data_IF_705263738773
#
_entry.id   IF_705263738773
#
_cell.length_a   1.000
_cell.length_b   1.000
_cell.length_c   1.000
_cell.angle_alpha   90.00
_cell.angle_beta   90.00
_cell.angle_gamma   90.00
#
_symmetry.space_group_name_H-M   'P 1'
#
loop_
_entity.id
_entity.type
_entity.pdbx_description
1 polymer ?
#
# COMPACT_ATOMS: atom_id res chain seq x y z
N UNK A 1 43.93 -0.18 -67.68
CA UNK A 1 42.28 -0.20 -67.78
C UNK A 1 41.13 0.53 -67.25
N UNK A 2 41.24 2.27 -67.50
CA UNK A 2 40.80 3.32 -67.43
C UNK A 2 40.43 3.91 -65.74
N UNK A 3 40.82 4.51 -65.85
CA UNK A 3 40.50 5.81 -64.65
C UNK A 3 39.45 6.55 -65.19
N UNK A 4 38.72 7.14 -63.88
CA UNK A 4 38.23 8.96 -63.97
C UNK A 4 37.82 9.35 -62.95
N UNK A 5 38.56 9.99 -62.40
CA UNK A 5 38.52 11.38 -61.56
C UNK A 5 38.42 12.46 -62.22
N UNK A 6 37.02 13.24 -62.24
CA UNK A 6 36.62 14.60 -62.75
C UNK A 6 36.70 15.60 -61.32
N UNK A 7 37.56 16.29 -61.15
CA UNK A 7 37.92 17.69 -60.78
C UNK A 7 37.12 18.77 -62.16
N UNK A 8 36.08 19.70 -61.86
CA UNK A 8 36.76 20.73 -62.80
C UNK A 8 36.53 22.12 -62.14
N UNK A 9 36.91 22.99 -62.03
CA UNK A 9 36.58 24.59 -60.89
C UNK A 9 36.31 25.50 -63.17
N UNK A 10 35.95 26.62 -62.14
CA UNK A 10 36.19 27.81 -62.97
C UNK A 10 35.09 28.16 -64.15
N UNK A 11 34.40 29.43 -63.05
CA UNK A 11 34.37 30.84 -63.97
C UNK A 11 34.82 31.29 -65.03
N UNK A 12 34.24 31.93 -65.98
CA UNK A 12 34.66 32.70 -67.57
C UNK A 12 33.45 33.82 -66.82
N UNK A 13 33.66 35.55 -67.54
CA UNK A 13 33.45 36.43 -67.23
C UNK A 13 32.65 36.93 -68.26
N UNK A 14 31.93 38.20 -67.85
CA UNK A 14 31.04 39.02 -68.64
C UNK A 14 32.04 40.21 -69.28
N UNK A 15 30.95 40.28 -70.86
CA UNK A 15 31.09 41.46 -71.40
C UNK A 15 30.95 40.99 -73.14
N UNK A 16 30.06 42.59 -73.68
CA UNK A 16 30.28 43.09 -74.81
C UNK A 16 28.97 42.78 -75.41
N UNK A 17 28.03 44.27 -75.48
CA UNK A 17 27.75 44.78 -76.07
C UNK A 17 27.44 44.89 -78.06
N UNK A 18 26.19 44.81 -78.74
CA UNK A 18 26.33 45.19 -80.29
C UNK A 18 25.20 45.76 -80.05
N UNK A 19 24.72 47.16 -80.61
CA UNK A 19 23.92 48.54 -80.86
C UNK A 19 23.11 48.31 -81.81
N UNK A 20 22.13 49.14 -81.79
CA UNK A 20 21.05 50.21 -82.85
C UNK A 20 20.30 48.98 -83.65
N UNK A 21 19.12 49.05 -83.49
CA UNK A 21 17.74 49.13 -84.36
C UNK A 21 17.09 50.31 -84.42
N UNK A 22 17.46 51.50 -85.09
CA UNK A 22 16.23 52.29 -85.77
C UNK A 22 14.92 52.58 -85.57
N UNK A 23 14.41 53.94 -85.45
CA UNK A 23 13.14 54.04 -84.95
C UNK A 23 12.48 54.29 -86.31
N UNK A 24 11.07 53.80 -85.95
CA UNK A 24 9.91 54.86 -85.81
C UNK A 24 8.81 54.43 -85.04
N UNK A 25 7.49 55.52 -84.51
CA UNK A 25 6.41 55.61 -84.25
C UNK A 25 5.36 55.05 -83.54
N UNK A 26 5.12 55.42 -82.69
CA UNK A 26 3.90 55.81 -82.27
C UNK A 26 2.38 54.56 -81.84
N UNK A 27 2.51 54.27 -80.86
CA UNK A 27 0.93 54.21 -80.66
C UNK A 27 1.01 54.20 -79.02
N UNK A 28 0.01 54.80 -78.52
CA UNK A 28 -0.14 55.07 -76.73
C UNK A 28 -1.07 53.66 -76.47
N UNK A 29 -0.60 53.04 -75.38
CA UNK A 29 -1.65 52.13 -74.22
C UNK A 29 -1.34 52.53 -72.81
N UNK A 30 -2.55 52.96 -72.35
CA UNK A 30 -2.45 53.50 -70.72
C UNK A 30 -1.95 52.39 -69.76
N UNK A 31 -1.55 52.56 -68.97
CA UNK A 31 -1.75 52.86 -67.71
C UNK A 31 -2.45 52.42 -66.95
N UNK A 32 -2.12 51.56 -66.62
CA UNK A 32 -3.32 50.43 -65.50
C UNK A 32 -2.84 49.23 -64.69
N UNK A 33 -2.04 49.42 -63.83
CA UNK A 33 -1.57 47.85 -63.60
C UNK A 33 -0.34 47.62 -63.08
N UNK A 34 0.30 48.30 -62.44
CA UNK A 34 2.02 48.45 -61.72
C UNK A 34 1.64 49.01 -60.32
N UNK A 35 0.99 48.90 -59.01
CA UNK A 35 1.02 48.85 -58.26
C UNK A 35 0.35 48.57 -57.09
N UNK A 36 0.77 47.28 -56.50
CA UNK A 36 0.35 46.85 -55.52
C UNK A 36 1.25 45.32 -54.58
N UNK A 37 1.82 45.74 -54.71
CA UNK A 37 3.02 44.89 -53.90
C UNK A 37 4.13 45.32 -53.09
N UNK A 38 4.08 45.19 -51.89
CA UNK A 38 5.09 45.83 -50.99
C UNK A 38 4.67 46.80 -49.97
N UNK A 39 4.05 46.00 -48.85
CA UNK A 39 3.91 46.17 -47.29
C UNK A 39 3.98 44.91 -46.40
N UNK A 40 4.71 43.64 -46.73
CA UNK A 40 5.26 42.89 -45.74
C UNK A 40 6.17 43.61 -45.01
N UNK A 41 5.59 44.55 -43.43
CA UNK A 41 6.65 44.39 -42.68
C UNK A 41 6.96 43.70 -42.01
N UNK A 42 8.61 43.64 -42.04
CA UNK A 42 8.89 42.62 -40.77
C UNK A 42 8.26 42.63 -39.97
N UNK A 43 7.25 41.20 -39.28
CA UNK A 43 7.50 41.42 -37.93
C UNK A 43 8.91 40.90 -37.19
N UNK A 44 9.77 42.40 -36.70
CA UNK A 44 10.81 41.72 -35.49
C UNK A 44 10.51 41.49 -34.29
N UNK A 45 10.66 39.52 -33.73
CA UNK A 45 9.84 40.03 -32.65
C UNK A 45 11.10 39.89 -32.08
N UNK A 46 11.12 40.94 -31.08
CA UNK A 46 11.87 41.79 -29.75
C UNK A 46 11.80 40.74 -28.42
N UNK A 47 13.47 39.77 -28.22
CA UNK A 47 13.35 38.95 -27.28
C UNK A 47 13.51 40.30 -26.18
N UNK A 48 12.76 40.50 -25.08
CA UNK A 48 12.82 41.27 -23.60
C UNK A 48 13.87 40.89 -22.67
N UNK A 49 15.00 41.05 -22.95
CA UNK A 49 15.62 40.69 -21.78
C UNK A 49 16.56 39.71 -21.58
N UNK A 50 17.34 39.80 -20.75
CA UNK A 50 18.41 38.47 -20.64
C UNK A 50 17.68 37.02 -20.16
N UNK A 51 17.53 36.06 -21.02
CA UNK A 51 16.68 34.82 -20.55
C UNK A 51 17.63 34.07 -19.84
N UNK A 52 17.10 34.31 -18.79
CA UNK A 52 17.64 32.91 -17.34
C UNK A 52 17.42 31.97 -18.17
N UNK A 53 18.30 30.49 -17.60
CA UNK A 53 18.22 29.07 -18.22
C UNK A 53 16.48 29.04 -17.51
N UNK A 54 15.75 28.40 -18.27
CA UNK A 54 14.89 27.57 -17.66
C UNK A 54 15.31 25.99 -17.15
N UNK A 55 14.95 26.23 -16.07
CA UNK A 55 15.35 25.17 -15.04
C UNK A 55 14.21 24.25 -14.81
N UNK A 56 13.72 24.11 -16.04
CA UNK A 56 12.58 23.19 -15.73
C UNK A 56 12.67 21.29 -14.89
N UNK A 57 11.54 21.68 -14.10
CA UNK A 57 11.92 20.07 -13.09
C UNK A 57 10.83 18.85 -13.76
N UNK A 58 11.86 17.73 -13.68
CA UNK A 58 10.93 16.70 -13.95
C UNK A 58 9.89 16.61 -12.79
N UNK A 59 8.53 15.78 -12.89
CA UNK A 59 7.40 15.70 -11.80
C UNK A 59 8.10 14.59 -11.04
N UNK A 60 7.87 14.71 -9.82
CA UNK A 60 7.94 13.86 -8.72
C UNK A 60 6.80 12.89 -8.14
N UNK A 61 6.98 11.87 -7.29
CA UNK A 61 6.01 11.12 -6.45
C UNK A 61 6.24 11.82 -4.87
N UNK A 62 5.20 11.28 -4.12
CA UNK A 62 5.43 11.37 -2.94
C UNK A 62 4.27 10.62 -2.27
N UNK A 63 4.11 9.69 -0.73
CA UNK A 63 3.18 9.12 -0.54
C UNK A 63 3.06 7.59 0.05
N UNK A 64 2.40 6.96 -0.09
CA UNK A 64 2.59 5.45 0.07
C UNK A 64 2.18 4.30 -0.27
N UNK A 65 2.52 3.09 -0.84
CA UNK A 65 2.65 2.39 -1.18
C UNK A 65 2.26 0.92 0.03
N UNK A 66 1.22 0.12 -0.56
CA UNK A 66 0.04 -0.80 0.17
C UNK A 66 1.01 -1.67 -0.64
N UNK A 67 1.01 -3.32 0.75
CA UNK A 67 1.28 -4.34 0.49
C UNK A 67 -0.25 -5.08 0.60
N UNK A 68 -0.11 -6.21 -0.03
CA UNK A 68 -0.83 -7.24 0.03
C UNK A 68 -0.47 -8.50 0.98
N UNK A 69 -1.47 -8.91 1.87
CA UNK A 69 -1.30 -10.68 2.40
C UNK A 69 -1.02 -11.63 1.17
N UNK A 70 -0.35 -13.00 1.92
CA UNK A 70 -0.92 -13.64 1.08
C UNK A 70 -1.40 -14.10 0.14
N UNK A 71 -2.98 -13.94 0.50
CA UNK A 71 -4.46 -13.72 -0.27
C UNK A 71 -4.13 -12.97 -1.55
N UNK A 72 -3.67 -12.02 -1.32
CA UNK A 72 -3.37 -11.37 -2.75
C UNK A 72 -4.66 -10.13 -2.80
N UNK A 73 -5.34 -9.94 -1.73
CA UNK A 73 -6.85 -9.25 -1.64
C UNK A 73 -7.01 -8.19 -0.63
N UNK A 74 -5.96 -8.76 0.43
CA UNK A 74 -6.15 -8.16 1.70
C UNK A 74 -5.24 -7.11 2.10
N UNK A 75 -5.50 -5.95 2.30
CA UNK A 75 -4.03 -4.72 2.48
C UNK A 75 -3.59 -4.95 3.64
N UNK A 76 -2.54 -4.95 3.83
CA UNK A 76 -1.82 -4.83 4.99
C UNK A 76 -1.24 -2.99 5.11
N UNK A 77 -2.42 -2.97 6.63
CA UNK A 77 -2.44 -1.49 6.54
C UNK A 77 -1.18 -1.01 7.34
N UNK A 78 -0.83 -0.06 7.68
CA UNK A 78 0.54 0.47 8.36
C UNK A 78 0.36 -0.15 9.93
N UNK A 79 0.77 -0.25 10.36
CA UNK A 79 0.69 -1.32 11.46
C UNK A 79 -0.25 -2.63 12.05
N UNK A 80 -0.44 -3.22 10.66
CA UNK A 80 -1.55 -4.13 11.05
C UNK A 80 -0.42 -5.09 11.49
N UNK A 81 -1.22 -6.44 12.06
CA UNK A 81 0.01 -7.65 12.81
C UNK A 81 -0.45 -8.55 11.66
N UNK A 82 1.21 -9.27 11.40
CA UNK A 82 0.80 -9.87 10.14
C UNK A 82 0.92 -11.56 10.89
N UNK A 83 0.14 -12.49 10.32
CA UNK A 83 0.25 -13.41 11.21
C UNK A 83 1.27 -14.09 11.07
N UNK A 84 2.01 -15.36 12.38
CA UNK A 84 2.86 -16.08 11.80
C UNK A 84 2.87 -17.23 10.93
N UNK A 85 1.61 -17.42 10.29
CA UNK A 85 1.74 -18.21 9.07
C UNK A 85 1.99 -17.78 7.57
N UNK A 86 2.27 -16.82 8.01
CA UNK A 86 2.23 -15.69 6.51
C UNK A 86 3.36 -15.79 6.34
N UNK A 87 4.04 -15.90 4.83
CA UNK A 87 5.74 -16.36 3.95
C UNK A 87 5.85 -15.33 3.35
N UNK A 88 6.68 -14.66 3.51
CA UNK A 88 7.78 -13.38 3.18
C UNK A 88 7.26 -13.06 1.42
N UNK A 89 7.80 -14.41 0.87
CA UNK A 89 7.60 -14.07 -0.70
C UNK A 89 6.55 -14.70 -0.78
N UNK A 90 5.33 -14.63 -0.42
CA UNK A 90 4.15 -13.87 -0.93
C UNK A 90 3.40 -12.94 -0.95
N UNK A 91 4.00 -12.04 -0.25
CA UNK A 91 3.05 -10.95 -0.15
C UNK A 91 3.69 -10.23 -1.25
N UNK A 92 2.69 -9.22 -1.70
CA UNK A 92 2.85 -8.65 -2.95
C UNK A 92 2.39 -7.03 -2.97
N UNK A 93 3.29 -6.65 -3.49
CA UNK A 93 2.88 -4.47 -3.52
C UNK A 93 1.14 -5.04 -4.15
N UNK A 94 0.30 -3.89 -3.90
CA UNK A 94 -1.15 -3.43 -4.28
C UNK A 94 -1.07 -2.70 -5.53
N UNK A 95 -1.66 -2.98 -6.57
CA UNK A 95 -1.33 -2.21 -7.90
C UNK A 95 -2.26 -0.73 -7.49
N UNK A 96 -3.11 -0.99 -6.80
CA UNK A 96 -3.98 0.42 -6.19
C UNK A 96 -3.23 1.64 -5.57
N UNK A 97 -3.17 2.58 -6.49
CA UNK A 97 -1.83 3.78 -6.56
C UNK A 97 -2.42 5.01 -5.85
N UNK A 98 -3.51 4.33 -4.80
CA UNK A 98 -4.17 5.10 -4.26
C UNK A 98 -3.98 6.13 -3.01
N UNK A 99 -3.08 5.88 -2.91
CA UNK A 99 -1.73 6.44 -1.76
C UNK A 99 -0.44 7.41 -2.05
N UNK A 100 -0.38 7.43 -4.10
CA UNK A 100 0.38 8.15 -4.17
C UNK A 100 0.18 9.25 -4.46
N UNK A 101 0.79 10.71 -4.44
CA UNK A 101 0.29 11.91 -4.89
C UNK A 101 1.58 11.91 -5.82
N UNK A 102 1.36 12.77 -7.37
CA UNK A 102 2.50 13.00 -8.57
C UNK A 102 2.18 14.69 -7.92
N UNK A 103 3.48 15.41 -7.93
CA UNK A 103 3.60 16.48 -7.80
C UNK A 103 5.00 17.58 -8.44
N UNK A 104 5.02 18.16 -8.77
CA UNK A 104 5.62 19.19 -9.80
C UNK A 104 6.18 20.88 -8.88
N UNK A 105 6.91 21.14 -9.26
CA UNK A 105 8.10 22.25 -8.45
C UNK A 105 7.80 23.11 -9.50
N UNK A 106 7.76 23.24 -10.40
CA UNK A 106 7.36 24.81 -11.26
C UNK A 106 6.10 25.03 -11.90
N UNK A 107 4.93 23.51 -11.14
CA UNK A 107 3.62 24.20 -11.71
C UNK A 107 2.80 23.27 -12.84
N UNK A 108 3.46 22.43 -13.03
CA UNK A 108 3.35 21.42 -14.24
C UNK A 108 1.60 21.09 -14.18
N UNK A 109 1.10 20.86 -15.42
CA UNK A 109 -0.22 20.52 -15.22
C UNK A 109 -0.40 19.21 -15.85
N UNK A 110 -1.47 18.88 -15.38
CA UNK A 110 -1.54 16.91 -15.86
C UNK A 110 -1.04 15.90 -15.94
N UNK A 111 -0.71 16.25 -13.68
CA UNK A 111 0.44 15.13 -13.95
C UNK A 111 -0.29 13.93 -13.41
N UNK A 112 0.60 12.66 -14.14
CA UNK A 112 0.33 11.10 -14.04
C UNK A 112 1.79 10.51 -13.49
N UNK A 113 0.86 9.31 -13.24
CA UNK A 113 2.10 8.24 -13.42
C UNK A 113 2.23 6.42 -13.33
N UNK A 114 3.01 5.93 -13.18
CA UNK A 114 2.53 4.48 -13.53
C UNK A 114 3.71 3.51 -12.83
N UNK A 115 3.00 2.80 -12.15
CA UNK A 115 3.79 1.84 -11.24
C UNK A 115 4.20 0.59 -11.82
N UNK A 116 5.10 0.15 -11.98
CA UNK A 116 5.79 -0.93 -12.36
C UNK A 116 5.94 -2.29 -11.26
N UNK A 117 4.53 -2.59 -11.07
CA UNK A 117 4.70 -3.30 -9.98
C UNK A 117 5.22 -4.47 -10.07
N UNK A 118 5.39 -5.37 -11.13
CA UNK A 118 6.06 -6.49 -11.48
C UNK A 118 7.53 -6.42 -11.24
N UNK A 119 8.21 -4.91 -11.49
CA UNK A 119 9.45 -4.63 -10.96
C UNK A 119 9.86 -4.19 -9.82
N UNK A 120 8.86 -4.42 -8.49
CA UNK A 120 8.75 -3.96 -6.96
C UNK A 120 10.01 -5.15 -6.65
N UNK A 121 11.09 -4.46 -5.78
CA UNK A 121 11.71 -5.26 -4.91
C UNK A 121 10.68 -5.59 -3.63
N UNK A 122 10.68 -6.17 -2.76
CA UNK A 122 10.14 -6.33 -1.98
C UNK A 122 11.45 -7.03 -0.47
N UNK A 123 12.35 -6.30 0.45
CA UNK A 123 13.46 -6.33 0.82
C UNK A 123 13.16 -6.73 2.09
N UNK A 124 12.73 -7.69 3.09
CA UNK A 124 13.05 -8.27 4.11
C UNK A 124 13.75 -8.10 5.20
N UNK A 125 14.21 -7.36 6.20
CA UNK A 125 14.71 -7.68 7.31
C UNK A 125 14.52 -7.77 8.95
N UNK A 126 15.48 -8.16 9.42
CA UNK A 126 15.41 -8.69 10.73
C UNK A 126 15.07 -7.27 11.39
N UNK A 127 14.71 -7.03 12.89
CA UNK A 127 14.76 -5.78 12.93
C UNK A 127 15.92 -5.23 13.38
N UNK A 128 16.96 -5.97 13.15
CA UNK A 128 18.58 -5.65 13.84
C UNK A 128 19.14 -5.53 12.46
N UNK A 129 18.70 -5.31 11.42
CA UNK A 129 19.14 -5.29 9.88
C UNK A 129 19.86 -5.74 9.32
N UNK A 130 19.49 -6.77 9.16
CA UNK A 130 20.27 -8.75 8.57
C UNK A 130 18.76 -9.08 7.98
N UNK A 131 19.18 -8.70 6.26
CA UNK A 131 18.79 -9.47 5.63
C UNK A 131 18.23 -10.98 5.42
N UNK A 132 16.78 -11.12 5.53
CA UNK A 132 16.38 -12.48 5.20
C UNK A 132 17.19 -12.91 3.68
N UNK A 133 17.21 -14.17 3.95
CA UNK A 133 17.55 -14.94 2.59
C UNK A 133 16.56 -15.71 1.93
N UNK A 134 16.98 -16.37 0.78
CA UNK A 134 15.65 -16.92 0.30
C UNK A 134 14.85 -18.43 0.97
N UNK A 135 15.99 -18.80 1.57
CA UNK A 135 15.11 -19.99 2.11
C UNK A 135 14.41 -19.60 3.40
N UNK A 136 14.69 -18.66 3.87
CA UNK A 136 13.99 -18.09 5.44
C UNK A 136 12.47 -17.28 4.65
N UNK A 137 12.81 -16.24 3.43
CA UNK A 137 11.42 -15.74 3.01
C UNK A 137 10.50 -16.95 2.37
N UNK A 138 11.10 -18.48 2.39
CA UNK A 138 10.14 -19.52 1.80
C UNK A 138 9.20 -20.11 2.95
N UNK A 139 9.67 -19.72 4.30
CA UNK A 139 9.06 -20.21 5.41
C UNK A 139 8.01 -19.41 6.01
N UNK A 140 6.86 -19.92 7.13
CA UNK A 140 6.32 -19.00 8.07
C UNK A 140 7.17 -18.13 8.51
N UNK A 141 7.00 -16.94 8.94
CA UNK A 141 7.52 -16.04 9.60
C UNK A 141 7.74 -16.72 11.39
N UNK A 142 6.92 -17.13 11.80
CA UNK A 142 6.86 -18.06 12.58
C UNK A 142 7.11 -16.99 14.31
N UNK A 143 6.85 -17.67 15.36
CA UNK A 143 6.58 -16.48 16.52
C UNK A 143 6.91 -15.26 16.32
N UNK A 144 6.25 -14.46 17.29
CA UNK A 144 6.63 -13.04 17.57
C UNK A 144 7.42 -12.27 17.10
N UNK A 145 7.59 -11.66 15.87
CA UNK A 145 9.22 -11.25 15.77
C UNK A 145 8.57 -10.11 15.50
N UNK A 146 9.38 -8.87 14.90
CA UNK A 146 9.39 -7.46 14.70
C UNK A 146 10.21 -7.53 13.40
N UNK A 147 9.51 -7.02 12.12
CA UNK A 147 10.69 -7.24 10.77
C UNK A 147 10.63 -5.21 10.28
N UNK A 148 11.91 -5.37 9.31
CA UNK A 148 11.81 -4.04 8.41
C UNK A 148 10.96 -4.74 6.97
N UNK A 149 10.75 -3.93 6.13
CA UNK A 149 10.07 -4.38 4.49
C UNK A 149 10.36 -3.20 4.05
N UNK A 150 11.59 -3.23 3.81
CA UNK A 150 11.76 -2.15 2.36
C UNK A 150 11.49 -2.38 0.91
N UNK A 151 9.96 -1.63 0.30
CA UNK A 151 9.68 -1.76 -0.74
C UNK A 151 10.24 -0.67 -1.89
N UNK A 152 11.17 -1.15 -3.06
CA UNK A 152 11.72 -0.61 -3.81
C UNK A 152 10.84 -0.64 -5.21
N UNK A 153 10.33 0.52 -5.53
CA UNK A 153 8.99 0.02 -6.90
C UNK A 153 10.26 1.80 -8.32
N UNK A 154 10.08 0.96 -9.38
CA UNK A 154 10.31 2.45 -10.33
C UNK A 154 8.67 2.40 -10.75
N UNK A 155 9.09 3.76 -11.10
CA UNK A 155 7.50 4.66 -11.09
C UNK A 155 8.21 5.73 -12.06
N UNK A 156 7.28 5.91 -13.42
CA UNK A 156 7.15 6.30 -14.21
C UNK A 156 6.22 7.33 -13.98
N UNK A 157 6.49 8.99 -13.28
CA UNK A 157 6.09 10.25 -13.36
C UNK A 157 5.97 11.08 -14.84
N UNK A 158 5.01 11.61 -14.74
CA UNK A 158 4.98 12.57 -16.30
C UNK A 158 3.81 13.50 -15.90
N UNK A 159 4.10 14.84 -16.96
CA UNK A 159 3.10 15.83 -16.99
C UNK A 159 2.79 16.37 -18.02
N UNK A 160 1.73 17.02 -18.61
CA UNK A 160 1.31 17.30 -20.01
C UNK A 160 1.59 18.71 -20.55
N UNK A 161 2.40 19.72 -19.43
CA UNK A 161 3.16 21.34 -19.56
C UNK A 161 4.22 21.28 -19.62
N UNK A 162 4.89 20.14 -19.04
CA UNK A 162 6.42 20.20 -18.68
C UNK A 162 7.68 19.92 -19.39
N UNK A 163 8.74 20.38 -19.33
CA UNK A 163 9.69 20.13 -20.01
C UNK A 163 10.82 20.16 -19.12
N UNK A 164 11.20 18.74 -18.64
CA UNK A 164 11.17 17.74 -18.83
C UNK A 164 9.96 17.16 -18.60
N UNK A 165 9.40 16.51 -19.72
CA UNK A 165 7.76 16.37 -19.38
C UNK A 165 7.47 14.55 -18.43
N UNK A 166 8.58 13.89 -18.26
CA UNK A 166 8.52 12.90 -18.09
C UNK A 166 10.05 12.52 -17.18
N UNK A 167 9.80 11.55 -16.48
CA UNK A 167 11.16 11.08 -15.29
C UNK A 167 10.66 9.19 -14.92
N UNK A 168 11.71 8.50 -14.38
CA UNK A 168 11.56 7.60 -14.33
C UNK A 168 12.45 7.43 -12.71
N UNK A 169 11.50 6.94 -11.61
CA UNK A 169 11.99 7.53 -10.20
C UNK A 169 11.75 6.12 -9.67
N UNK A 170 13.09 5.47 -8.70
CA UNK A 170 12.83 4.43 -7.58
C UNK A 170 12.36 5.12 -6.40
N UNK A 171 10.86 4.51 -6.24
CA UNK A 171 10.43 5.08 -5.04
C UNK A 171 11.04 4.23 -3.66
N UNK A 172 10.82 4.28 -2.53
CA UNK A 172 11.16 3.50 -1.79
C UNK A 172 10.18 3.58 -0.75
N UNK A 173 9.90 3.05 -0.15
CA UNK A 173 9.04 3.13 1.65
C UNK A 173 9.12 2.34 2.06
N UNK A 174 9.35 2.19 3.35
CA UNK A 174 9.55 1.75 4.38
C UNK A 174 8.04 0.85 5.39
N UNK A 175 7.90 -0.43 5.70
CA UNK A 175 7.05 -0.66 6.49
C UNK A 175 8.10 -1.38 7.77
N UNK A 176 7.50 -1.56 9.37
CA UNK A 176 7.71 -2.04 10.23
C UNK A 176 6.75 -3.14 10.97
N UNK A 177 6.29 -3.95 9.84
CA UNK A 177 5.36 -4.98 10.57
C UNK A 177 5.57 -6.16 11.71
N UNK A 178 4.41 -5.75 12.73
CA UNK A 178 4.97 -6.62 13.92
C UNK A 178 3.92 -7.79 13.64
N UNK A 179 4.64 -9.43 13.97
CA UNK A 179 4.02 -10.90 13.62
C UNK A 179 3.71 -10.77 14.85
N UNK A 180 2.25 -11.35 15.10
CA UNK A 180 1.83 -11.73 16.37
C UNK A 180 0.39 -12.41 15.73
N UNK A 181 -0.18 -12.87 16.92
CA UNK A 181 -1.59 -13.66 16.70
C UNK A 181 -2.26 -12.55 17.83
N UNK A 182 -3.53 -12.27 17.39
CA UNK A 182 -4.66 -11.65 18.15
C UNK A 182 -5.61 -12.20 18.84
N UNK A 183 -5.34 -13.06 19.98
CA UNK A 183 -6.45 -14.15 20.86
C UNK A 183 -7.40 -13.64 21.02
N UNK A 184 -9.01 -14.64 20.78
CA UNK A 184 -10.16 -13.43 21.00
C UNK A 184 -10.90 -14.74 21.34
N UNK A 185 -11.80 -14.49 22.53
CA UNK A 185 -12.74 -15.59 22.93
C UNK A 185 -13.90 -14.89 21.54
N UNK A 186 -13.69 -16.53 20.70
CA UNK A 186 -14.93 -16.60 19.76
C UNK A 186 -16.04 -17.22 20.08
N UNK A 187 -15.99 -17.93 21.14
CA UNK A 187 -17.69 -18.80 21.53
C UNK A 187 -17.52 -18.79 22.97
N UNK A 188 -18.24 -18.87 23.44
CA UNK A 188 -18.95 -19.54 24.83
C UNK A 188 -20.19 -20.33 24.82
N UNK A 189 -20.11 -21.30 25.25
CA UNK A 189 -21.57 -22.02 25.31
C UNK A 189 -21.54 -22.59 26.64
N UNK A 190 -22.69 -23.10 27.13
CA UNK A 190 -23.28 -24.17 27.89
C UNK A 190 -24.15 -25.33 27.84
N UNK A 191 -23.67 -26.52 28.41
CA UNK A 191 -24.26 -27.65 28.70
C UNK A 191 -25.56 -27.77 28.74
N UNK A 192 -26.23 -27.19 29.84
CA UNK A 192 -27.54 -26.75 30.08
C UNK A 192 -27.87 -25.16 30.34
N UNK A 193 -28.95 -24.83 29.72
CA UNK A 193 -29.35 -23.56 30.29
C UNK A 193 -29.72 -23.84 31.76
N UNK A 194 -30.54 -24.52 32.56
CA UNK A 194 -30.99 -24.66 33.53
C UNK A 194 -30.05 -25.65 34.37
N UNK A 195 -29.80 -25.61 35.89
CA UNK A 195 -29.37 -25.98 37.07
C UNK A 195 -29.64 -26.01 38.44
N UNK A 196 -29.32 -26.66 38.91
CA UNK A 196 -30.55 -26.40 40.47
C UNK A 196 -29.22 -25.70 41.48
N UNK A 197 -29.82 -24.81 42.11
CA UNK A 197 -28.92 -24.05 42.84
C UNK A 197 -28.73 -24.85 44.07
N UNK A 198 -27.93 -25.84 44.46
CA UNK A 198 -27.95 -26.98 45.65
C UNK A 198 -26.72 -26.49 45.89
N UNK A 199 -25.68 -25.88 45.44
CA UNK A 199 -24.42 -25.89 45.86
C UNK A 199 -23.15 -27.00 44.90
N UNK A 200 -24.33 -27.94 44.42
CA UNK A 200 -23.48 -29.05 43.87
C UNK A 200 -23.74 -29.14 42.14
N UNK A 201 -24.66 -29.37 41.92
CA UNK A 201 -25.10 -29.08 40.04
C UNK A 201 -24.48 -28.07 39.59
N UNK A 202 -23.81 -28.25 38.31
CA UNK A 202 -23.19 -27.07 37.67
C UNK A 202 -23.35 -26.63 36.08
N UNK A 203 -22.87 -25.43 36.08
CA UNK A 203 -23.05 -25.23 34.74
C UNK A 203 -21.62 -25.79 34.23
N UNK A 204 -21.52 -26.32 32.84
CA UNK A 204 -20.32 -26.40 32.47
C UNK A 204 -20.26 -25.50 31.18
N UNK A 205 -19.56 -24.86 31.53
CA UNK A 205 -19.29 -23.87 30.12
C UNK A 205 -17.94 -24.25 29.76
N UNK A 206 -17.99 -23.96 28.25
CA UNK A 206 -16.94 -24.00 27.63
C UNK A 206 -16.57 -23.19 26.77
N UNK A 207 -15.47 -22.42 26.60
CA UNK A 207 -14.77 -21.52 26.04
C UNK A 207 -14.03 -21.63 24.90
N UNK A 208 -13.91 -20.97 23.33
CA UNK A 208 -13.16 -21.41 22.47
C UNK A 208 -12.75 -20.03 22.60
N UNK A 209 -11.15 -19.93 22.44
CA UNK A 209 -10.37 -18.86 21.67
C UNK A 209 -9.67 -19.16 20.55
N UNK A 210 -10.13 -18.32 20.00
CA UNK A 210 -8.87 -18.64 18.52
C UNK A 210 -8.31 -17.31 18.07
N UNK A 211 -7.55 -17.54 17.17
CA UNK A 211 -6.53 -15.83 16.34
C UNK A 211 -7.86 -15.22 15.28
N UNK A 212 -7.09 -14.06 14.60
CA UNK A 212 -7.97 -13.38 13.73
C UNK A 212 -7.63 -14.02 12.64
N UNK A 213 -7.57 -15.10 12.28
CA UNK A 213 -8.02 -16.31 11.62
C UNK A 213 -8.82 -17.58 11.76
N UNK A 214 -9.67 -17.40 12.88
CA UNK A 214 -10.61 -17.97 13.45
C UNK A 214 -9.72 -19.37 13.63
N UNK A 215 -8.50 -19.43 13.74
CA UNK A 215 -7.81 -20.63 14.19
C UNK A 215 -7.86 -20.70 15.88
N UNK A 216 -7.54 -22.30 16.36
CA UNK A 216 -7.66 -22.27 17.70
C UNK A 216 -6.20 -22.20 17.95
N UNK A 217 -6.39 -20.91 19.27
CA UNK A 217 -4.87 -20.70 20.04
C UNK A 217 -4.86 -21.38 21.53
N UNK A 218 -3.78 -22.34 21.36
CA UNK A 218 -3.61 -23.21 22.83
C UNK A 218 -2.60 -22.31 23.68
N UNK A 219 -3.09 -23.28 24.82
CA UNK A 219 -2.07 -22.38 25.72
C UNK A 219 -2.32 -20.55 26.28
N UNK A 220 -3.42 -20.31 25.76
CA UNK A 220 -3.91 -19.27 26.19
C UNK A 220 -4.31 -18.54 27.37
N UNK A 221 -3.90 -18.26 28.21
CA UNK A 221 -4.54 -17.62 29.94
C UNK A 221 -5.83 -16.88 29.52
N UNK A 222 -6.86 -17.64 29.97
CA UNK A 222 -7.91 -16.96 30.62
C UNK A 222 -8.45 -16.68 31.94
N UNK A 223 -8.14 -15.40 32.38
CA UNK A 223 -8.89 -15.35 34.25
C UNK A 223 -10.06 -15.43 33.51
N UNK A 224 -10.98 -16.30 34.57
CA UNK A 224 -12.45 -16.62 34.71
C UNK A 224 -12.62 -16.41 36.14
N UNK A 225 -13.47 -14.92 36.48
CA UNK A 225 -14.09 -14.82 37.27
C UNK A 225 -16.03 -14.68 37.43
N UNK A 226 -16.41 -14.65 38.91
CA UNK A 226 -17.79 -15.05 38.43
C UNK A 226 -18.51 -14.09 39.75
N UNK A 227 -19.48 -13.42 39.62
CA UNK A 227 -20.30 -12.17 40.56
C UNK A 227 -20.53 -13.27 42.06
N UNK A 228 -20.28 -12.63 43.22
CA UNK A 228 -21.22 -12.35 44.06
C UNK A 228 -22.31 -13.79 44.09
N UNK A 229 -22.13 -15.22 45.01
CA UNK A 229 -23.39 -15.70 44.77
C UNK A 229 -22.87 -17.39 44.12
N UNK A 230 -21.86 -17.43 43.25
CA UNK A 230 -21.58 -18.64 42.47
C UNK A 230 -19.85 -18.78 43.12
N UNK A 231 -19.93 -19.88 43.03
CA UNK A 231 -18.15 -20.53 42.98
C UNK A 231 -17.92 -21.51 41.87
N UNK A 232 -16.48 -21.40 41.61
CA UNK A 232 -16.02 -22.31 40.65
C UNK A 232 -16.22 -23.40 41.06
N UNK A 233 -16.62 -24.33 40.83
CA UNK A 233 -16.75 -26.04 41.61
C UNK A 233 -14.66 -26.32 41.96
N UNK A 234 -13.78 -26.19 41.06
CA UNK A 234 -12.53 -26.43 41.01
C UNK A 234 -11.65 -26.09 41.96
N UNK A 235 -12.23 -24.44 42.30
CA UNK A 235 -11.37 -23.90 43.35
C UNK A 235 -11.36 -23.86 45.10
N UNK A 236 -11.96 -24.33 45.23
CA UNK A 236 -12.42 -24.78 46.73
C UNK A 236 -12.94 -23.23 47.29
N UNK A 237 -14.07 -22.42 46.41
CA UNK A 237 -14.62 -21.38 46.67
C UNK A 237 -13.96 -20.69 46.51
N UNK A 238 -12.53 -20.11 45.87
CA UNK A 238 -12.33 -18.96 45.04
C UNK A 238 -13.27 -18.59 44.03
N UNK A 239 -14.04 -17.45 43.96
CA UNK A 239 -14.29 -16.45 42.83
C UNK A 239 -13.76 -16.25 41.50
N UNK A 240 -12.32 -16.29 41.23
CA UNK A 240 -11.51 -16.68 39.88
C UNK A 240 -10.71 -17.16 40.16
N UNK A 241 -10.32 -18.32 38.76
CA UNK A 241 -9.61 -18.51 38.46
C UNK A 241 -8.51 -18.33 37.12
N UNK A 242 -7.52 -18.62 37.00
CA UNK A 242 -7.04 -18.48 35.62
C UNK A 242 -6.92 -20.12 35.01
N UNK A 243 -6.78 -20.11 33.75
CA UNK A 243 -7.15 -21.44 32.92
C UNK A 243 -6.33 -21.05 31.48
N UNK A 244 -5.39 -21.89 31.29
CA UNK A 244 -4.83 -22.31 30.04
C UNK A 244 -5.73 -23.10 29.05
N UNK A 245 -5.72 -22.36 28.00
CA UNK A 245 -6.55 -23.62 26.83
C UNK A 245 -5.95 -24.69 26.41
N UNK A 246 -6.66 -25.58 25.98
CA UNK A 246 -6.07 -26.65 25.51
C UNK A 246 -5.46 -26.67 23.89
N UNK A 247 -4.62 -27.45 23.57
CA UNK A 247 -4.64 -27.89 21.83
C UNK A 247 -5.59 -27.52 20.73
N UNK A 248 -6.87 -27.25 20.91
CA UNK A 248 -8.43 -27.31 20.90
C UNK A 248 -8.72 -25.99 20.39
N UNK A 249 -7.97 -24.81 21.48
CA UNK A 249 -8.17 -23.37 22.01
C UNK A 249 -9.56 -23.39 23.17
N UNK A 250 -9.61 -24.90 23.90
CA UNK A 250 -10.49 -24.95 24.59
C UNK A 250 -10.34 -24.65 25.89
N UNK A 251 -10.92 -24.25 26.75
CA UNK A 251 -11.18 -24.20 28.43
C UNK A 251 -12.59 -24.69 28.80
N UNK A 252 -13.03 -25.82 29.91
CA UNK A 252 -13.87 -26.24 30.55
C UNK A 252 -14.06 -25.63 31.40
N UNK A 253 -14.94 -24.83 32.42
CA UNK A 253 -14.77 -24.76 33.74
C UNK A 253 -16.30 -25.15 34.42
N UNK A 254 -16.41 -25.26 35.50
CA UNK A 254 -17.52 -25.82 36.06
C UNK A 254 -17.83 -25.08 37.52
N UNK A 255 -19.59 -24.22 37.50
CA UNK A 255 -19.74 -23.23 38.40
C UNK A 255 -20.88 -23.55 38.54
N UNK A 256 -20.95 -23.64 40.12
CA UNK A 256 -22.02 -24.11 40.90
C UNK A 256 -22.62 -22.84 41.68
N UNK A 257 -23.62 -22.88 42.51
CA UNK A 257 -24.34 -21.75 43.06
C UNK A 257 -25.16 -22.60 44.20
N UNK A 258 -25.19 -21.89 45.44
CA UNK A 258 -26.19 -22.20 46.73
C UNK A 258 -27.63 -20.96 46.77
N UNK A 259 -27.52 -19.94 45.42
CA UNK A 259 -28.24 -19.15 45.22
C UNK A 259 -29.40 -19.31 44.02
N UNK A 260 -30.28 -19.57 44.11
CA UNK A 260 -31.50 -19.14 42.54
C UNK A 260 -31.06 -17.85 41.86
N UNK A 261 -31.13 -17.60 40.59
CA UNK A 261 -31.32 -16.58 39.80
C UNK A 261 -30.37 -16.56 39.05
N UNK A 262 -30.29 -15.50 38.39
CA UNK A 262 -29.50 -15.31 36.93
C UNK A 262 -28.24 -14.75 37.86
N UNK A 263 -26.81 -15.44 36.91
CA UNK A 263 -25.24 -14.88 37.66
C UNK A 263 -24.91 -15.21 36.68
N UNK A 264 -23.44 -14.17 36.81
CA UNK A 264 -22.74 -13.84 35.63
C UNK A 264 -21.13 -13.72 35.44
N UNK A 265 -20.87 -14.83 34.87
CA UNK A 265 -19.15 -15.49 34.54
C UNK A 265 -18.79 -14.55 33.77
N UNK A 266 -17.37 -14.05 33.61
CA UNK A 266 -16.74 -13.00 33.03
C UNK A 266 -15.42 -13.84 32.83
N UNK A 267 -14.97 -13.70 31.72
CA UNK A 267 -13.78 -14.12 30.95
C UNK A 267 -12.67 -13.08 30.70
N UNK A 268 -11.46 -12.73 30.49
CA UNK A 268 -10.48 -11.91 30.00
C UNK A 268 -9.15 -13.01 29.67
N UNK A 269 -8.94 -12.68 28.60
CA UNK A 269 -7.39 -12.42 28.27
C UNK A 269 -6.62 -11.98 29.15
N UNK A 270 -5.84 -12.36 29.43
CA UNK A 270 -4.95 -11.10 30.09
C UNK A 270 -4.13 -10.18 29.48
N UNK A 271 -3.53 -11.16 28.46
CA UNK A 271 -2.51 -10.47 27.05
C UNK A 271 -2.54 -9.11 26.54
N UNK A 272 -4.27 -9.40 25.67
CA UNK A 272 -4.62 -8.41 25.26
C UNK A 272 -6.22 -7.90 25.59
N UNK A 273 -6.13 -7.53 26.95
CA UNK A 273 -7.38 -7.59 28.17
C UNK A 273 -8.96 -7.80 26.78
N UNK A 274 -8.81 -8.83 26.23
CA UNK A 274 -10.40 -9.60 25.69
C UNK A 274 -11.45 -9.70 26.57
N UNK A 275 -12.26 -9.15 26.47
CA UNK A 275 -13.13 -9.30 27.82
C UNK A 275 -14.85 -9.69 26.89
N UNK A 276 -15.33 -11.19 28.04
CA UNK A 276 -16.63 -11.41 27.17
C UNK A 276 -17.16 -12.10 28.24
N UNK A 277 -18.49 -12.75 28.28
CA UNK A 277 -19.18 -12.99 30.00
C UNK A 277 -20.58 -13.49 29.33
N UNK A 278 -21.12 -14.76 30.21
CA UNK A 278 -22.01 -14.93 29.82
C UNK A 278 -23.01 -15.02 31.47
N UNK A 279 -24.53 -15.48 30.87
CA UNK A 279 -25.44 -15.10 32.48
C UNK A 279 -25.96 -16.87 32.08
N UNK A 280 -25.95 -17.36 33.74
CA UNK A 280 -26.43 -18.50 34.05
C UNK A 280 -27.91 -18.33 34.71
N UNK A 281 -28.49 -19.41 34.69
CA UNK A 281 -29.88 -19.40 35.16
C UNK A 281 -29.70 -20.60 36.00
N UNK A 282 -29.39 -20.73 37.64
CA UNK A 282 -29.89 -21.43 38.83
C UNK A 282 -31.14 -21.86 39.12
N UNK A 283 -31.90 -22.19 39.43
CA UNK A 283 -33.14 -22.72 39.73
C UNK A 283 -33.16 -22.90 41.02
N UNK A 284 -34.42 -23.18 41.64
CA UNK A 284 -34.04 -23.56 43.03
C UNK A 284 -34.27 -25.07 43.15
N UNK A 285 -33.50 -25.95 43.94
CA UNK A 285 -33.58 -27.69 43.90
C UNK A 285 -35.11 -27.92 43.94
#
# INVERSE_FOLDING_TARGET
MLSRFFRNNKEYDNSGCDHFFSLKRKSWVSLLGYLALIFCGSASAILSGKTSAIHGHPPNVKGTLYLLQPDGVTLIEKDELLHPSDIPNKLKLSSLNTGLEFFDKDGDLGLSGKIYVNEADIIWMYEDGKRLNSYEQSKPLGKTKKYRVNVVVPVEVSSATGIPSKDKISFEWQYKPEVGIVPKISNIKTVRPYVLSDGKDSHVITITVTDQRNQPVANQDVLISVNNGVKIADTYGEDSIMLSTNRKGKISVNITSDISGFHTAFFEIIENKWQSQIQMNFIQP
#
